data_IF_474052297317
#
_entry.id   IF_474052297317
#
_cell.length_a   1.000
_cell.length_b   1.000
_cell.length_c   1.000
_cell.angle_alpha   90.00
_cell.angle_beta   90.00
_cell.angle_gamma   90.00
#
_symmetry.space_group_name_H-M   'P 1'
#
loop_
_entity.id
_entity.type
_entity.pdbx_description
1 polymer ?
#
# COMPACT_ATOMS: atom_id res chain seq x y z
N UNK A 1 5.84 -21.95 -16.09
CA UNK A 1 4.90 -20.67 -15.53
C UNK A 1 4.87 -20.62 -13.43
N UNK A 2 5.09 -19.86 -12.97
CA UNK A 2 5.16 -20.31 -11.45
C UNK A 2 3.70 -19.93 -10.84
N UNK A 3 3.24 -20.64 -10.47
CA UNK A 3 2.20 -20.22 -9.09
C UNK A 3 2.45 -19.37 -8.34
N UNK A 4 1.51 -19.07 -7.84
CA UNK A 4 1.48 -17.48 -6.65
C UNK A 4 2.11 -18.10 -5.49
N UNK A 5 2.08 -19.01 -4.93
CA UNK A 5 3.01 -19.77 -4.36
C UNK A 5 4.36 -20.28 -3.87
N UNK A 6 4.45 -20.46 -5.23
CA UNK A 6 6.51 -20.33 -6.22
C UNK A 6 6.55 -18.84 -6.25
N UNK A 7 5.98 -17.90 -6.58
CA UNK A 7 5.96 -16.34 -6.35
C UNK A 7 6.38 -15.74 -5.30
N UNK A 8 5.32 -15.71 -4.58
CA UNK A 8 5.62 -15.34 -3.26
C UNK A 8 6.51 -15.81 -2.20
N UNK A 9 6.79 -17.33 -2.51
CA UNK A 9 7.91 -18.10 -1.82
C UNK A 9 9.55 -17.35 -1.97
N UNK A 10 9.68 -16.63 -3.60
CA UNK A 10 10.96 -16.01 -3.66
C UNK A 10 10.58 -14.36 -3.43
N UNK A 11 9.74 -13.70 -2.92
CA UNK A 11 9.26 -12.15 -3.02
C UNK A 11 9.66 -11.59 -1.92
N UNK A 12 10.52 -10.60 -1.79
CA UNK A 12 10.37 -9.95 -0.21
C UNK A 12 9.43 -8.86 0.09
N UNK A 13 8.79 -8.79 1.19
CA UNK A 13 8.05 -7.77 1.66
C UNK A 13 9.29 -6.82 2.20
N UNK A 14 8.77 -5.63 1.32
CA UNK A 14 9.33 -4.13 1.36
C UNK A 14 8.14 -3.19 2.38
N UNK A 15 9.49 -3.02 3.68
CA UNK A 15 8.29 -2.28 5.07
C UNK A 15 8.43 -1.19 4.57
N UNK A 16 7.84 -0.35 4.54
CA UNK A 16 8.08 1.09 4.78
C UNK A 16 6.76 1.52 6.26
N UNK A 17 7.27 1.94 7.48
CA UNK A 17 6.76 2.00 8.63
C UNK A 17 5.86 3.41 8.60
N UNK A 18 6.33 4.34 7.90
CA UNK A 18 5.16 5.18 8.13
C UNK A 18 5.39 6.29 8.89
N UNK A 19 4.19 7.10 9.52
CA UNK A 19 3.20 7.03 9.25
C UNK A 19 2.03 7.59 8.04
N UNK A 20 1.42 6.30 7.17
CA UNK A 20 0.70 6.47 5.54
C UNK A 20 -0.88 7.36 6.34
N UNK A 21 -1.33 8.07 5.30
CA UNK A 21 -2.73 8.67 5.34
C UNK A 21 -3.16 8.06 4.36
N UNK A 22 -4.77 7.86 4.68
CA UNK A 22 -5.29 7.93 3.04
C UNK A 22 -6.34 8.75 3.74
N UNK A 23 -6.53 9.24 2.62
CA UNK A 23 -7.29 11.00 2.59
C UNK A 23 -8.01 11.27 0.91
N UNK A 24 -9.77 11.72 1.27
CA UNK A 24 -9.97 11.56 -0.20
C UNK A 24 -10.31 13.24 -0.21
N UNK A 25 -10.29 13.90 -1.43
CA UNK A 25 -10.54 15.31 -1.79
C UNK A 25 -11.96 14.84 -3.00
N UNK A 26 -12.58 16.38 -3.35
CA UNK A 26 -13.41 16.21 -4.61
C UNK A 26 -12.70 16.18 -5.61
N UNK A 27 -13.57 15.45 -6.78
CA UNK A 27 -12.47 14.65 -8.26
C UNK A 27 -11.65 16.32 -8.58
N UNK A 28 -12.51 17.72 -8.25
CA UNK A 28 -12.06 18.77 -9.17
C UNK A 28 -10.49 19.00 -8.61
N UNK A 29 -10.40 18.38 -7.61
CA UNK A 29 -8.84 18.70 -6.85
C UNK A 29 -7.45 18.22 -7.16
N UNK A 30 -8.18 17.06 -7.94
CA UNK A 30 -7.10 16.17 -8.54
C UNK A 30 -5.62 16.53 -8.72
N UNK A 31 -5.55 18.28 -9.51
CA UNK A 31 -4.62 18.15 -10.02
C UNK A 31 -3.72 18.80 -8.93
N UNK A 32 -4.46 19.92 -7.48
CA UNK A 32 -3.80 20.06 -6.25
C UNK A 32 -3.19 19.14 -5.64
N UNK A 33 -3.38 17.99 -5.73
CA UNK A 33 -3.03 16.55 -4.68
C UNK A 33 -1.79 16.33 -5.52
N UNK A 34 -1.73 15.90 -7.10
CA UNK A 34 -1.13 15.57 -7.58
C UNK A 34 0.72 16.62 -7.41
N UNK A 35 -0.03 17.67 -7.66
CA UNK A 35 1.25 18.72 -7.60
C UNK A 35 1.87 18.94 -6.20
N UNK A 36 0.86 18.52 -4.91
CA UNK A 36 1.22 18.77 -3.72
C UNK A 36 2.04 17.70 -3.30
N UNK A 37 2.18 16.26 -4.17
CA UNK A 37 2.89 14.97 -4.25
C UNK A 37 3.97 14.93 -4.70
N UNK A 38 3.82 16.10 -5.48
CA UNK A 38 5.25 16.13 -6.21
C UNK A 38 6.02 17.12 -5.81
N UNK A 39 5.48 17.70 -4.88
CA UNK A 39 6.01 19.42 -4.37
C UNK A 39 6.86 18.43 -2.84
N UNK A 40 6.28 16.94 -2.42
CA UNK A 40 6.64 16.44 -0.90
C UNK A 40 8.05 15.77 -1.24
N UNK A 41 7.96 15.40 -2.75
CA UNK A 41 9.37 14.35 -3.11
C UNK A 41 9.34 13.12 -2.25
N UNK A 42 8.12 12.38 -1.54
CA UNK A 42 8.18 11.39 -1.06
C UNK A 42 8.72 10.21 -1.71
N UNK A 43 8.76 10.43 -2.79
CA UNK A 43 9.20 8.88 -3.90
C UNK A 43 7.86 7.75 -3.67
N UNK A 44 7.28 7.74 -2.92
CA UNK A 44 6.07 6.90 -2.17
C UNK A 44 4.59 7.53 -1.96
N UNK A 45 3.38 7.25 -3.31
CA UNK A 45 2.12 7.43 -3.03
C UNK A 45 1.38 6.73 -3.61
N UNK A 46 -0.15 6.50 -3.66
CA UNK A 46 -1.01 6.04 -4.84
C UNK A 46 -1.79 7.07 -4.73
N UNK A 47 -2.44 7.80 -5.85
CA UNK A 47 -3.32 8.41 -6.35
C UNK A 47 -4.45 8.09 -6.95
N UNK A 48 -5.40 8.20 -6.71
CA UNK A 48 -6.90 7.07 -7.24
C UNK A 48 -7.94 8.12 -7.66
N UNK A 49 -8.51 8.29 -8.83
CA UNK A 49 -9.35 9.21 -9.44
C UNK A 49 -10.75 8.25 -9.92
N UNK A 50 -11.66 8.62 -9.45
CA UNK A 50 -13.03 8.33 -10.25
C UNK A 50 -13.68 9.51 -10.51
N UNK A 51 -15.13 9.72 -10.14
CA UNK A 51 -15.84 10.28 -10.09
C UNK A 51 -16.76 11.00 -9.16
N UNK A 52 -16.32 10.22 -7.72
CA UNK A 52 -17.10 10.20 -6.46
C UNK A 52 -15.99 11.37 -5.58
N UNK A 53 -14.42 11.14 -6.04
CA UNK A 53 -13.61 11.40 -5.12
C UNK A 53 -12.17 11.26 -6.05
N UNK A 54 -11.40 12.00 -5.98
CA UNK A 54 -9.80 12.12 -5.07
C UNK A 54 -9.43 11.07 -4.62
N UNK A 55 -8.84 10.38 -4.67
CA UNK A 55 -8.02 9.75 -2.91
C UNK A 55 -6.18 9.50 -3.14
N UNK A 56 -5.92 9.31 -2.12
CA UNK A 56 -4.38 9.15 -2.03
C UNK A 56 -3.95 8.93 -0.77
N UNK A 57 -2.89 7.67 -1.17
CA UNK A 57 -2.36 6.76 0.44
C UNK A 57 -0.65 7.56 0.13
N UNK A 58 -0.65 8.21 1.28
CA UNK A 58 0.65 9.12 1.48
C UNK A 58 1.44 9.45 2.58
N UNK A 59 2.43 9.20 2.78
CA UNK A 59 3.37 9.43 4.04
C UNK A 59 2.50 10.60 4.70
N UNK A 60 2.16 10.95 5.84
CA UNK A 60 1.51 11.54 6.58
C UNK A 60 1.58 13.09 6.55
N UNK A 61 3.32 13.37 5.95
CA UNK A 61 3.81 14.69 5.90
C UNK A 61 3.89 15.37 5.07
N UNK A 62 3.30 14.35 3.56
CA UNK A 62 2.84 15.31 2.72
C UNK A 62 1.22 15.98 2.78
N UNK A 63 0.50 15.61 3.98
CA UNK A 63 -0.77 16.62 3.76
C UNK A 63 -0.59 17.99 4.06
N UNK A 64 0.58 18.34 4.54
CA UNK A 64 0.72 19.39 4.35
C UNK A 64 0.84 20.42 3.06
N UNK A 65 1.43 19.84 2.32
CA UNK A 65 1.12 20.06 0.81
C UNK A 65 -0.02 20.05 0.16
N UNK A 66 -0.94 19.92 0.66
CA UNK A 66 -2.25 19.85 -0.25
C UNK A 66 -3.24 20.40 0.42
N UNK A 67 -4.49 20.44 -0.52
CA UNK A 67 -5.58 21.17 0.10
C UNK A 67 -6.50 20.80 1.33
N UNK A 68 -7.21 21.22 2.08
CA UNK A 68 -7.85 20.29 3.31
C UNK A 68 -8.51 19.46 2.65
N UNK A 69 -8.42 17.99 2.90
CA UNK A 69 -9.45 17.01 2.62
C UNK A 69 -10.62 16.61 3.04
N UNK A 70 -11.73 16.35 2.47
CA UNK A 70 -12.80 15.85 3.15
C UNK A 70 -12.61 14.59 4.33
N UNK A 71 -11.97 13.65 4.24
CA UNK A 71 -11.88 12.57 5.01
C UNK A 71 -10.28 12.10 4.86
N UNK A 72 -9.90 12.37 5.97
CA UNK A 72 -8.52 11.70 6.56
C UNK A 72 -8.45 10.23 7.26
N UNK A 73 -8.35 9.37 7.01
CA UNK A 73 -7.67 8.13 8.16
C UNK A 73 -5.75 7.89 7.92
N UNK A 74 -5.33 7.90 9.17
CA UNK A 74 -4.44 8.09 9.70
C UNK A 74 -3.58 6.42 10.36
N UNK A 75 -2.11 6.40 10.36
CA UNK A 75 -1.51 5.12 10.64
C UNK A 75 -1.53 4.04 10.55
N UNK A 76 -1.65 4.43 9.02
CA UNK A 76 -0.99 3.49 8.05
C UNK A 76 0.64 2.93 8.33
N UNK A 77 1.08 1.55 8.31
CA UNK A 77 2.16 1.37 7.54
C UNK A 77 1.92 0.43 5.87
N UNK A 78 3.07 0.46 5.13
CA UNK A 78 3.20 0.00 3.73
C UNK A 78 4.09 -0.68 3.64
N UNK A 79 3.34 -2.23 3.20
CA UNK A 79 3.78 -3.17 2.47
C UNK A 79 4.27 -3.62 0.99
N UNK A 80 4.75 -3.71 0.38
CA UNK A 80 5.27 -4.10 -1.02
C UNK A 80 5.85 -5.35 -1.02
N UNK A 81 5.06 -5.86 -2.13
CA UNK A 81 5.44 -7.50 -2.63
C UNK A 81 6.40 -6.78 -3.56
N UNK A 82 8.21 -7.21 -3.26
CA UNK A 82 8.98 -6.23 -3.89
C UNK A 82 9.36 -7.19 -5.00
N UNK A 83 8.95 -8.07 -5.88
CA UNK A 83 9.04 -8.70 -6.57
C UNK A 83 8.64 -8.53 -7.75
N UNK A 84 9.00 -8.56 -8.66
CA UNK A 84 7.91 -7.75 -10.04
C UNK A 84 6.65 -8.69 -10.53
N UNK A 85 5.97 -8.79 -10.91
CA UNK A 85 4.80 -10.08 -11.23
C UNK A 85 4.13 -10.11 -12.55
N UNK A 86 4.24 -10.73 -13.49
CA UNK A 86 3.38 -10.71 -14.63
C UNK A 86 1.91 -10.89 -14.01
N UNK A 87 1.59 -9.89 -14.93
CA UNK A 87 -0.09 -9.33 -14.70
C UNK A 87 -0.83 -11.28 -14.98
N UNK A 88 -0.51 -11.97 -15.77
CA UNK A 88 -1.44 -13.25 -15.68
C UNK A 88 -1.23 -14.25 -14.38
N UNK A 89 -0.49 -13.90 -13.59
CA UNK A 89 -0.27 -14.82 -12.20
C UNK A 89 -0.99 -14.98 -11.34
N UNK A 90 -2.18 -15.57 -11.12
CA UNK A 90 -3.24 -15.61 -10.06
C UNK A 90 -3.52 -16.30 -8.89
N UNK A 91 -3.60 -15.85 -7.87
CA UNK A 91 -3.95 -15.63 -6.33
C UNK A 91 -3.13 -14.92 -5.72
N UNK A 92 -2.07 -14.58 -6.00
CA UNK A 92 -1.45 -13.92 -5.48
C UNK A 92 -1.47 -12.81 -4.23
N UNK A 93 -2.86 -11.85 -4.53
CA UNK A 93 -3.43 -11.31 -3.77
C UNK A 93 -4.56 -11.87 -2.51
N UNK A 94 -5.30 -13.03 -3.34
CA UNK A 94 -6.20 -13.81 -2.59
C UNK A 94 -5.47 -14.41 -1.69
N UNK A 95 -4.05 -15.36 -1.73
CA UNK A 95 -3.17 -16.12 -0.50
C UNK A 95 -2.71 -14.71 0.36
N UNK A 96 -2.28 -13.10 0.29
CA UNK A 96 -1.99 -12.47 1.03
C UNK A 96 -3.08 -12.00 1.76
N UNK A 97 -4.16 -11.84 1.17
CA UNK A 97 -5.68 -10.99 1.99
C UNK A 97 -5.73 -11.82 2.60
N UNK A 98 -5.70 -13.36 2.52
CA UNK A 98 -6.63 -14.48 2.84
C UNK A 98 -5.92 -14.63 4.21
N UNK A 99 -3.92 -14.73 4.33
CA UNK A 99 -3.43 -14.92 5.66
C UNK A 99 -3.28 -13.67 6.17
N UNK A 100 -3.93 -12.60 5.93
CA UNK A 100 -4.10 -11.26 6.43
C UNK A 100 -5.61 -11.46 7.48
N UNK A 101 -6.24 -11.85 6.68
CA UNK A 101 -7.80 -12.12 7.33
C UNK A 101 -7.79 -13.07 8.54
N UNK A 102 -7.15 -14.33 7.90
CA UNK A 102 -7.12 -15.38 8.89
C UNK A 102 -6.43 -15.03 10.26
N UNK A 103 -5.26 -14.03 10.50
CA UNK A 103 -4.72 -13.35 11.41
C UNK A 103 -5.89 -12.35 12.10
N UNK A 104 -6.63 -11.55 11.22
CA UNK A 104 -7.54 -10.46 11.62
C UNK A 104 -6.65 -9.07 11.61
N UNK A 105 -6.18 -9.13 10.86
CA UNK A 105 -5.54 -7.74 9.93
C UNK A 105 -6.35 -7.48 9.28
N UNK A 106 -7.01 -5.80 9.32
CA UNK A 106 -7.22 -5.23 8.29
C UNK A 106 -6.52 -4.56 7.52
N UNK A 107 -6.56 -4.74 6.13
CA UNK A 107 -5.99 -4.31 4.90
C UNK A 107 -6.54 -3.57 3.69
N UNK A 108 -5.47 -2.60 3.12
CA UNK A 108 -6.09 -2.11 1.63
C UNK A 108 -4.91 -2.59 0.99
N UNK A 109 -5.31 -2.23 -0.50
CA UNK A 109 -4.83 -2.47 -1.52
C UNK A 109 -4.66 -2.01 -2.81
N UNK A 110 -3.08 -1.70 -3.18
CA UNK A 110 -2.87 -1.00 -4.36
C UNK A 110 -2.00 -1.72 -5.87
N UNK A 111 -2.84 -1.99 -5.99
CA UNK A 111 -1.94 -2.60 -7.95
C UNK A 111 -1.06 -1.55 -8.48
N UNK A 112 0.35 -1.65 -8.48
CA UNK A 112 1.20 -0.74 -9.27
C UNK A 112 1.10 -2.22 -10.86
N UNK A 113 2.08 -1.56 -11.68
CA UNK A 113 2.20 -2.36 -13.01
C UNK A 113 2.53 -3.60 -12.66
N UNK A 114 3.93 -3.31 -11.70
CA UNK A 114 4.66 -4.52 -11.70
C UNK A 114 4.64 -5.16 -9.90
N UNK A 115 4.15 -4.54 -9.30
CA UNK A 115 4.09 -4.97 -7.86
C UNK A 115 2.59 -4.25 -7.31
N UNK A 116 2.10 -4.61 -6.13
CA UNK A 116 0.87 -4.82 -5.12
C UNK A 116 2.15 -4.23 -4.17
N UNK A 117 0.68 -3.17 -3.89
CA UNK A 117 1.44 -2.36 -2.29
C UNK A 117 -0.08 -3.09 -1.32
N UNK A 118 0.50 -3.22 -0.13
CA UNK A 118 -0.45 -3.85 0.68
C UNK A 118 -0.81 -2.31 2.13
N UNK A 119 -1.68 -1.89 2.80
CA UNK A 119 -1.37 -0.83 3.58
C UNK A 119 -2.54 -1.54 4.83
N UNK A 120 -1.74 -1.14 6.20
CA UNK A 120 -2.55 -1.95 7.40
C UNK A 120 -1.65 -0.91 8.57
N UNK A 121 -3.02 -1.14 9.65
CA UNK A 121 -2.76 -0.04 10.54
C UNK A 121 -1.10 -0.47 11.41
N UNK A 122 -0.80 0.70 11.36
CA UNK A 122 0.87 0.59 12.57
C UNK A 122 0.56 -0.32 13.70
N UNK A 123 -0.43 -0.19 14.22
CA UNK A 123 -0.25 -1.13 15.55
C UNK A 123 -0.20 -2.40 15.11
N UNK A 124 -0.74 -3.07 13.88
CA UNK A 124 -0.78 -4.31 13.69
C UNK A 124 -0.41 -4.55 12.69
N UNK A 125 0.86 -3.85 12.53
CA UNK A 125 2.26 -4.12 11.43
C UNK A 125 2.63 -5.60 11.83
N UNK A 126 3.45 -5.68 12.90
CA UNK A 126 3.89 -6.99 13.57
C UNK A 126 3.14 -8.17 13.23
N UNK A 127 2.10 -8.19 13.45
CA UNK A 127 0.64 -9.26 13.40
C UNK A 127 0.63 -9.71 12.03
N UNK A 128 0.60 -8.68 10.96
CA UNK A 128 0.92 -8.48 9.49
C UNK A 128 1.52 -9.07 9.20
N UNK A 129 3.18 -8.81 9.51
CA UNK A 129 4.18 -9.62 8.54
C UNK A 129 4.53 -11.32 9.44
N UNK A 130 4.13 -11.46 11.03
CA UNK A 130 4.11 -12.46 11.68
C UNK A 130 2.81 -13.80 10.29
N UNK A 131 2.35 -12.87 9.63
CA UNK A 131 1.05 -13.89 8.90
C UNK A 131 1.94 -14.25 7.53
N UNK A 132 2.22 -13.36 7.15
CA UNK A 132 2.92 -12.84 5.67
C UNK A 132 4.68 -14.25 5.35
N UNK A 133 4.93 -13.65 6.57
CA UNK A 133 6.38 -14.16 6.30
C UNK A 133 6.31 -15.48 6.39
N UNK A 134 5.97 -16.56 6.63
CA UNK A 134 5.54 -17.95 6.24
C UNK A 134 5.14 -18.05 4.66
N UNK A 135 4.69 -17.23 3.77
CA UNK A 135 4.34 -17.34 2.50
C UNK A 135 5.70 -16.61 1.69
N UNK A 136 6.33 -15.74 2.04
CA UNK A 136 7.34 -14.52 1.15
C UNK A 136 8.77 -14.78 1.62
N UNK A 137 9.97 -14.35 0.94
CA UNK A 137 11.32 -15.04 1.24
C UNK A 137 11.91 -14.20 1.96
N UNK A 138 11.53 -13.37 2.99
CA UNK A 138 12.45 -12.21 3.41
C UNK A 138 11.55 -10.59 3.79
N UNK A 139 11.51 -9.99 5.12
CA UNK A 139 11.01 -8.51 5.50
C UNK A 139 12.35 -8.29 5.16
N UNK A 140 12.29 -6.67 4.19
CA UNK A 140 13.21 -5.72 4.66
C UNK A 140 12.43 -4.38 5.11
N UNK A 141 13.20 -3.52 5.81
CA UNK A 141 12.37 -2.96 6.36
C UNK A 141 13.13 -1.40 5.26
N UNK A 142 12.51 -0.76 5.41
CA UNK A 142 13.20 0.37 4.42
C UNK A 142 12.56 1.33 5.39
N UNK A 143 13.31 2.56 5.64
CA UNK A 143 13.48 4.10 6.13
C UNK A 143 12.64 4.61 5.66
#
# INVERSE_FOLDING_TARGET
MSTATELLARTPLLVRRGPYVLAAWAPAQISAVCQGLLRCRTGHGVVILDELEASALLPEHALAEMPPARHVQRGFALITLGTPMEWNVTGVLAAVSGALADAGVPLGAAAAFSRDHLFVPVDRLDDALAALQPLCAEVRVLA
#
